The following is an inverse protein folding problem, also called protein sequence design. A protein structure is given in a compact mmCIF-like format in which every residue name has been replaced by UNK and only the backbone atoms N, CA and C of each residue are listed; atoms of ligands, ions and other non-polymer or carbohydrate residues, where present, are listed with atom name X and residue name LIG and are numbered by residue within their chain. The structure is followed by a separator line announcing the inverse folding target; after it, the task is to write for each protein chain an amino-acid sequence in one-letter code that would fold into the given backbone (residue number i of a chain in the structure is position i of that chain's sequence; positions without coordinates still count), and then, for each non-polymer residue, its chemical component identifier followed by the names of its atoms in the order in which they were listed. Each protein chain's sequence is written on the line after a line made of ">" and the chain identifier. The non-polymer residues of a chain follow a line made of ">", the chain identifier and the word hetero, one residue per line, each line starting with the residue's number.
data_IF_294492893020
#
_entry.id   IF_294492893020
#
_cell.length_a   1.000
_cell.length_b   1.000
_cell.length_c   1.000
_cell.angle_alpha   90.00
_cell.angle_beta   90.00
_cell.angle_gamma   90.00
#
_symmetry.space_group_name_H-M   'P 1'
#
loop_
_entity.id
_entity.type
_entity.pdbx_description
1 polymer ?
#
# COMPACT_ATOMS: atom_id res chain seq x y z
N UNK A 1 7.46 -8.09 10.31
CA UNK A 1 7.01 -7.55 9.14
C UNK A 1 7.69 -8.29 7.85
N UNK A 2 7.13 -8.64 6.99
CA UNK A 2 7.38 -9.67 5.71
C UNK A 2 7.43 -8.66 4.67
N UNK A 3 8.29 -8.74 3.46
CA UNK A 3 8.80 -7.77 2.72
C UNK A 3 8.86 -8.77 1.32
N UNK A 4 8.34 -8.80 -0.14
CA UNK A 4 8.44 -9.24 -1.34
C UNK A 4 9.73 -8.54 -1.93
N UNK A 5 10.52 -9.21 -2.27
CA UNK A 5 11.46 -9.05 -3.25
C UNK A 5 11.32 -9.69 -4.48
N UNK A 6 11.77 -9.32 -5.71
CA UNK A 6 12.18 -10.36 -6.82
C UNK A 6 13.49 -10.99 -7.22
N UNK A 7 12.93 -12.30 -7.40
CA UNK A 7 14.09 -13.21 -7.52
C UNK A 7 14.72 -13.11 -9.13
N UNK A 8 16.13 -13.41 -9.56
CA UNK A 8 16.49 -13.31 -10.96
C UNK A 8 15.61 -14.40 -12.11
N UNK A 9 14.71 -14.86 -11.44
CA UNK A 9 13.70 -16.04 -12.64
C UNK A 9 12.56 -14.99 -12.67
N UNK A 10 12.40 -14.02 -12.00
CA UNK A 10 11.12 -12.74 -12.29
C UNK A 10 9.67 -13.63 -11.33
N UNK A 11 10.24 -14.02 -10.27
CA UNK A 11 9.21 -14.41 -9.38
C UNK A 11 9.33 -13.85 -7.83
N UNK A 12 8.47 -14.12 -7.15
CA UNK A 12 8.64 -13.25 -6.03
C UNK A 12 8.95 -14.30 -4.82
N UNK A 13 9.73 -13.51 -3.60
CA UNK A 13 10.54 -14.27 -2.68
C UNK A 13 9.91 -13.13 -1.21
N UNK A 14 9.23 -14.32 -0.23
CA UNK A 14 9.43 -13.78 1.10
C UNK A 14 10.19 -13.31 1.87
N UNK A 15 10.45 -12.26 2.29
CA UNK A 15 11.65 -12.27 3.81
C UNK A 15 11.11 -11.72 4.70
N UNK A 16 11.44 -12.08 5.83
CA UNK A 16 10.90 -11.97 7.16
C UNK A 16 11.87 -10.73 7.92
N UNK A 17 11.70 -9.79 8.09
CA UNK A 17 12.60 -8.58 9.08
C UNK A 17 11.82 -8.33 10.18
N UNK A 18 12.57 -8.23 11.41
CA UNK A 18 12.41 -7.89 13.10
C UNK A 18 12.06 -6.11 12.67
N UNK A 19 11.75 -5.78 13.62
CA UNK A 19 11.34 -3.90 13.83
C UNK A 19 12.50 -3.54 13.28
N UNK A 20 13.91 -3.50 13.96
CA UNK A 20 14.98 -2.99 13.71
C UNK A 20 15.89 -3.42 12.30
N UNK A 21 15.55 -4.39 11.74
CA UNK A 21 16.24 -4.93 10.81
C UNK A 21 15.29 -4.66 9.36
N UNK A 22 14.22 -4.32 9.51
CA UNK A 22 13.24 -3.56 8.25
C UNK A 22 14.09 -2.60 7.15
N UNK A 23 14.37 -3.14 5.78
CA UNK A 23 14.79 -1.72 5.39
C UNK A 23 14.44 -0.51 5.02
N UNK A 24 14.83 0.56 4.99
CA UNK A 24 14.68 1.65 5.40
C UNK A 24 14.04 1.90 3.65
N UNK A 25 13.67 1.17 2.55
CA UNK A 25 13.76 0.77 1.11
C UNK A 25 12.81 0.42 0.61
N UNK A 26 11.40 0.55 0.94
CA UNK A 26 10.91 -0.16 0.11
C UNK A 26 9.38 0.55 -0.10
N UNK A 27 9.07 -0.15 -1.27
CA UNK A 27 7.39 0.51 -1.62
C UNK A 27 6.20 -0.40 -1.27
N UNK A 28 4.79 0.07 -0.53
CA UNK A 28 4.24 -0.41 -0.01
C UNK A 28 2.81 -0.58 -1.34
N UNK A 29 2.42 -1.34 -1.67
CA UNK A 29 0.93 -1.07 -2.52
C UNK A 29 -0.51 -0.97 -1.71
N UNK A 30 -1.17 -0.13 -1.91
CA UNK A 30 -2.47 0.11 -1.36
C UNK A 30 -3.44 0.02 -2.78
N UNK A 31 -4.38 -0.89 -2.49
CA UNK A 31 -5.33 -1.65 -3.44
C UNK A 31 -6.40 -2.16 -3.12
N UNK A 32 -8.18 -1.39 -3.33
CA UNK A 32 -8.96 -2.07 -3.53
C UNK A 32 -8.54 -3.95 -3.36
N UNK A 33 -9.32 -5.01 -2.21
CA UNK A 33 -8.95 -6.40 -2.30
C UNK A 33 -10.29 -6.83 -3.27
N UNK A 34 -10.19 -7.56 -4.21
CA UNK A 34 -10.62 -7.98 -5.28
C UNK A 34 -11.03 -9.59 -5.29
N UNK A 35 -11.55 -10.10 -6.32
CA UNK A 35 -11.68 -11.24 -5.88
C UNK A 35 -10.36 -12.03 -6.50
N UNK A 36 -10.01 -13.64 -5.94
CA UNK A 36 -9.13 -14.36 -5.62
C UNK A 36 -7.59 -13.44 -5.45
N UNK A 37 -7.90 -12.61 -4.29
CA UNK A 37 -6.15 -12.08 -4.08
C UNK A 37 -5.31 -13.26 -3.31
N UNK A 38 -4.03 -12.82 -3.82
CA UNK A 38 -2.74 -13.41 -3.59
C UNK A 38 -2.79 -13.36 -1.69
N UNK A 39 -2.79 -14.67 -0.95
CA UNK A 39 -2.69 -14.71 0.23
C UNK A 39 -1.32 -14.96 0.70
N UNK A 40 -0.92 -14.96 1.86
CA UNK A 40 0.55 -15.54 2.30
C UNK A 40 0.87 -16.76 1.50
N UNK A 41 -0.69 -17.64 2.55
CA UNK A 41 -0.23 -18.93 2.01
C UNK A 41 -0.16 -19.16 0.59
N UNK A 42 -0.92 -18.36 -0.59
CA UNK A 42 -0.52 -18.90 -2.00
C UNK A 42 0.54 -18.64 -2.44
N UNK A 43 1.59 -17.81 -1.77
CA UNK A 43 2.80 -17.03 -2.27
C UNK A 43 4.02 -18.86 -1.38
N UNK A 44 3.57 -19.33 -0.22
CA UNK A 44 4.01 -20.13 0.75
C UNK A 44 4.08 -21.71 -0.85
N UNK A 45 2.76 -22.00 -0.98
CA UNK A 45 2.28 -22.91 -1.43
C UNK A 45 2.40 -22.95 -2.82
N UNK A 46 3.31 -21.88 -3.90
CA UNK A 46 3.49 -21.70 -4.92
C UNK A 46 2.62 -21.65 -5.49
N UNK A 47 1.14 -21.10 -4.95
CA UNK A 47 -0.86 -21.65 -5.92
C UNK A 47 -0.69 -19.85 -7.16
N UNK A 48 -0.22 -18.91 -6.32
CA UNK A 48 -0.17 -17.59 -6.83
C UNK A 48 -0.99 -16.98 -8.24
N UNK A 49 0.02 -17.85 -8.72
CA UNK A 49 0.53 -17.26 -10.34
C UNK A 49 -0.89 -17.43 -10.82
N UNK A 50 -1.95 -18.22 -10.65
CA UNK A 50 -3.06 -18.83 -11.33
C UNK A 50 -4.30 -17.32 -10.55
N UNK A 51 -4.28 -16.38 -9.28
CA UNK A 51 -5.01 -15.77 -8.64
C UNK A 51 -5.03 -14.37 -9.83
N UNK A 52 -6.69 -14.19 -9.59
CA UNK A 52 -6.84 -12.54 -10.40
C UNK A 52 -6.05 -11.68 -9.53
N UNK A 53 -5.95 -11.75 -8.08
CA UNK A 53 -4.46 -10.48 -7.02
C UNK A 53 -3.20 -10.62 -7.87
N UNK A 54 -2.74 -11.63 -8.64
CA UNK A 54 -1.93 -11.74 -9.08
C UNK A 54 -0.71 -10.82 -9.89
N UNK A 55 -1.69 -9.65 -10.79
CA UNK A 55 -1.36 -8.93 -11.46
C UNK A 55 -1.27 -7.36 -10.58
N UNK A 56 -1.54 -7.57 -9.53
CA UNK A 56 -1.33 -6.46 -8.66
C UNK A 56 0.23 -6.41 -8.38
N UNK A 57 0.15 -7.57 -7.70
CA UNK A 57 1.74 -7.76 -7.05
C UNK A 57 2.40 -7.71 -8.24
N UNK A 58 2.32 -7.93 -9.45
CA UNK A 58 3.36 -7.98 -10.47
C UNK A 58 3.48 -6.65 -10.85
N UNK A 59 2.17 -5.53 -10.83
CA UNK A 59 2.56 -4.43 -11.03
C UNK A 59 3.05 -3.44 -10.24
N UNK A 60 3.03 -3.49 -8.52
CA UNK A 60 3.85 -3.41 -7.49
C UNK A 60 5.33 -3.76 -7.88
N UNK A 61 5.58 -4.83 -7.86
CA UNK A 61 7.18 -5.74 -8.29
C UNK A 61 7.44 -4.48 -9.21
N UNK A 62 6.82 -4.63 -10.36
CA UNK A 62 8.04 -4.53 -11.63
C UNK A 62 7.85 -2.82 -11.55
N UNK A 63 7.49 -1.96 -10.46
CA UNK A 63 7.14 -0.53 -10.09
C UNK A 63 8.14 -0.44 -8.95
N UNK A 64 8.58 -1.01 -8.35
CA UNK A 64 9.61 -1.18 -7.10
C UNK A 64 10.74 -1.60 -7.95
N UNK A 65 11.43 -1.88 -9.06
CA UNK A 65 11.75 -2.42 -9.45
C UNK A 65 12.71 -1.18 -10.79
N UNK A 66 11.91 -0.88 -11.50
CA UNK A 66 11.70 0.74 -12.15
C UNK A 66 12.43 2.08 -10.86
N UNK A 67 11.74 1.84 -9.58
CA UNK A 67 12.64 2.63 -8.95
C UNK A 67 13.74 2.48 -8.22
N UNK A 68 14.56 1.33 -8.76
CA UNK A 68 16.07 1.07 -8.15
C UNK A 68 15.83 0.63 -6.31
N UNK A 69 14.26 -0.24 -6.26
CA UNK A 69 13.83 -0.14 -4.93
C UNK A 69 13.56 -2.28 -4.86
N UNK A 70 14.10 -2.95 -3.96
CA UNK A 70 14.59 -4.05 -3.78
C UNK A 70 13.01 -4.80 -3.26
N UNK A 71 12.72 -4.16 -2.42
CA UNK A 71 11.52 -4.67 -1.91
C UNK A 71 10.48 -4.13 -1.69
N UNK A 72 9.45 -4.11 -1.56
CA UNK A 72 7.57 -4.05 -1.81
C UNK A 72 7.21 -4.60 -0.64
N UNK A 73 5.66 -4.36 -0.50
CA UNK A 73 4.81 -4.95 0.63
C UNK A 73 3.53 -4.82 0.08
N UNK A 74 2.68 -6.05 0.15
CA UNK A 74 1.23 -6.00 -0.09
C UNK A 74 0.64 -6.94 1.40
N UNK A 75 -0.18 -6.02 1.81
CA UNK A 75 -0.43 -6.71 3.16
C UNK A 75 -1.81 -8.03 3.07
N UNK A 76 -2.34 -8.37 1.41
CA UNK A 76 -2.91 -9.61 1.47
C UNK A 76 -1.69 -10.22 1.59
N UNK A 77 -0.63 -10.66 1.27
CA UNK A 77 0.55 -11.63 1.49
C UNK A 77 1.38 -11.53 1.88
N UNK A 78 1.94 -10.27 2.61
CA UNK A 78 2.92 -10.29 3.33
C UNK A 78 2.54 -10.06 4.79
N UNK A 79 1.31 -10.26 5.35
CA UNK A 79 0.65 -10.69 6.20
C UNK A 79 0.23 -12.16 6.81
N UNK A 80 0.25 -12.87 7.59
CA UNK A 80 -0.22 -14.38 7.63
C UNK A 80 -1.62 -13.91 8.65
N UNK A 81 -2.80 -13.65 7.60
CA UNK A 81 -3.93 -13.46 8.39
C UNK A 81 -4.54 -14.41 9.32
N UNK A 82 -4.14 -15.91 9.33
CA UNK A 82 -4.25 -16.85 9.80
C UNK A 82 -3.94 -16.95 11.09
N UNK A 83 -2.64 -16.33 11.58
CA UNK A 83 -2.35 -16.24 12.67
C UNK A 83 -2.81 -14.65 13.58
N UNK A 84 -3.59 -14.71 14.47
CA UNK A 84 -4.15 -13.70 14.91
C UNK A 84 -3.46 -12.95 15.43
N UNK A 85 -2.32 -13.33 16.23
CA UNK A 85 -1.18 -12.42 16.87
C UNK A 85 -0.29 -11.42 15.98
N UNK A 86 0.27 -12.02 14.71
CA UNK A 86 0.70 -11.27 13.57
C UNK A 86 -0.15 -10.33 13.27
N UNK A 87 -1.53 -11.04 12.65
CA UNK A 87 -2.30 -9.92 12.45
C UNK A 87 -2.74 -8.70 13.20
N UNK A 88 -2.83 -8.77 14.24
CA UNK A 88 -3.07 -7.77 15.92
C UNK A 88 -1.92 -6.68 15.53
N UNK A 89 -0.33 -7.34 15.45
CA UNK A 89 0.46 -6.88 15.48
C UNK A 89 0.62 -6.06 13.78
N UNK A 90 0.56 -6.95 13.08
CA UNK A 90 0.42 -5.79 12.01
C UNK A 90 -0.43 -4.96 11.83
N UNK A 91 -1.56 -5.14 12.52
CA UNK A 91 -3.26 -3.58 12.44
C UNK A 91 -2.37 -2.72 13.55
N UNK A 92 -1.50 -2.80 14.10
CA UNK A 92 -0.86 -1.65 15.41
C UNK A 92 0.45 -1.16 14.60
N UNK A 93 1.10 -1.83 13.65
CA UNK A 93 2.19 -1.41 12.95
C UNK A 93 1.99 -0.65 11.56
N UNK A 94 1.08 -1.08 11.04
CA UNK A 94 0.48 -0.26 9.40
C UNK A 94 0.70 0.96 9.40
N UNK A 95 0.42 1.81 10.56
CA UNK A 95 0.46 3.25 9.77
C UNK A 95 2.19 3.89 10.25
N UNK A 96 2.87 3.13 10.64
CA UNK A 96 4.20 3.22 10.83
C UNK A 96 5.08 2.63 9.57
N UNK A 97 4.42 1.40 8.78
CA UNK A 97 4.72 0.74 7.47
C UNK A 97 4.58 1.77 6.38
N UNK A 98 3.08 2.52 6.72
CA UNK A 98 2.96 2.86 5.12
C UNK A 98 4.20 4.64 5.48
N UNK A 99 4.00 5.09 6.86
CA UNK A 99 4.96 6.23 6.71
C UNK A 99 6.42 6.19 6.26
N UNK A 100 7.09 4.99 7.14
CA UNK A 100 8.57 4.46 6.48
C UNK A 100 9.13 4.09 5.20
N UNK A 101 7.94 3.99 4.15
CA UNK A 101 7.83 3.47 3.09
C UNK A 101 8.27 4.44 2.01
N UNK A 102 8.95 4.42 1.43
CA UNK A 102 9.70 5.61 0.30
C UNK A 102 8.12 6.26 -0.72
N UNK A 103 7.74 4.82 -1.17
CA UNK A 103 6.54 5.18 -1.86
C UNK A 103 5.30 4.03 -1.79
N UNK A 104 4.26 4.84 -1.45
CA UNK A 104 2.95 4.01 -1.43
C UNK A 104 2.73 4.31 -3.32
N UNK A 105 2.07 3.50 -3.87
CA UNK A 105 1.29 2.74 -4.53
C UNK A 105 0.11 2.45 -4.59
N UNK A 106 -0.90 3.58 -4.88
CA UNK A 106 -2.69 3.58 -5.23
C UNK A 106 -2.99 3.10 -6.44
N UNK A 107 -3.22 1.78 -6.34
CA UNK A 107 -3.76 0.83 -7.77
C UNK A 107 -5.50 0.40 -7.78
N UNK A 108 -5.79 1.66 -8.96
CA UNK A 108 -7.02 1.56 -8.86
C UNK A 108 -7.51 0.56 -10.29
N UNK A 109 -9.06 0.20 -9.54
CA UNK A 109 -9.59 -0.70 -10.46
C UNK A 109 -10.47 -0.02 -11.05
N UNK A 110 -11.02 1.12 -11.07
CA UNK A 110 -11.51 1.87 -11.31
C UNK A 110 -11.19 3.48 -11.80
N UNK A 111 -12.18 4.29 -11.86
CA UNK A 111 -12.16 5.85 -12.02
C UNK A 111 -11.47 6.62 -11.08
N UNK A 112 -10.12 7.05 -11.13
CA UNK A 112 -9.20 8.14 -10.14
C UNK A 112 -11.20 8.86 -8.79
N UNK A 113 -12.06 9.56 -9.39
CA UNK A 113 -12.78 10.64 -8.86
C UNK A 113 -13.75 9.60 -8.53
N UNK A 114 -13.95 8.28 -8.67
CA UNK A 114 -15.63 7.06 -8.44
C UNK A 114 -14.88 6.35 -7.28
N UNK A 115 -13.40 6.35 -7.51
CA UNK A 115 -12.97 5.14 -6.68
C UNK A 115 -13.36 4.48 -5.84
N UNK A 116 -13.85 3.72 -5.55
CA UNK A 116 -14.32 2.87 -4.09
C UNK A 116 -13.12 2.88 -3.37
N UNK A 117 -11.61 3.25 -3.60
CA UNK A 117 -10.44 3.21 -2.92
C UNK A 117 -10.77 3.94 -2.13
N UNK A 118 -11.15 5.52 -2.14
CA UNK A 118 -11.54 6.35 -1.71
C UNK A 118 -12.64 6.09 -0.16
N UNK A 119 -13.76 5.30 -0.18
CA UNK A 119 -14.66 4.82 0.63
C UNK A 119 -14.54 3.46 1.42
N UNK A 120 -12.97 3.64 1.88
CA UNK A 120 -12.56 2.51 2.76
C UNK A 120 -11.93 2.82 4.02
N UNK A 121 -12.37 2.03 5.20
CA UNK A 121 -11.55 3.00 6.61
C UNK A 121 -10.32 2.78 6.92
N UNK A 122 -9.48 2.42 5.41
CA UNK A 122 -8.05 2.47 5.74
C UNK A 122 -7.35 3.90 4.83
N UNK A 123 -8.26 3.99 3.82
CA UNK A 123 -8.03 4.88 2.81
C UNK A 123 -7.26 6.38 3.78
N UNK A 124 -7.75 6.64 4.87
CA UNK A 124 -6.79 7.73 5.51
C UNK A 124 -5.55 7.23 5.78
N UNK A 125 -5.33 6.48 6.72
CA UNK A 125 -3.90 6.13 6.66
C UNK A 125 -3.23 5.42 5.54
N UNK A 126 -3.48 4.93 4.93
CA UNK A 126 -2.34 5.02 3.41
C UNK A 126 -2.15 5.90 2.48
N UNK A 127 -2.88 7.17 3.06
CA UNK A 127 -2.92 8.53 2.31
C UNK A 127 -1.96 9.70 2.85
N UNK A 128 -2.11 9.00 3.85
CA UNK A 128 -2.02 10.80 4.57
C UNK A 128 -0.36 10.34 5.74
N UNK A 129 -0.38 9.07 5.73
CA UNK A 129 0.84 8.45 6.59
C UNK A 129 2.13 8.43 5.41
N UNK A 130 2.31 8.01 4.39
CA UNK A 130 3.33 7.97 3.33
C UNK A 130 3.61 9.33 3.19
N UNK A 131 5.09 9.57 2.65
CA UNK A 131 5.29 10.83 2.57
C UNK A 131 5.32 11.13 0.72
N UNK A 132 5.08 9.84 0.23
CA UNK A 132 4.69 10.14 -1.57
C UNK A 132 3.83 8.75 -1.80
N UNK A 133 2.52 9.04 -2.18
CA UNK A 133 1.24 8.34 -2.75
C UNK A 133 1.56 8.14 -4.54
N UNK A 134 2.04 7.64 -5.34
CA UNK A 134 1.38 7.71 -6.75
C UNK A 134 0.67 6.52 -7.12
N UNK A 135 -0.81 7.56 -7.81
CA UNK A 135 -1.89 6.54 -8.09
C UNK A 135 -2.06 5.98 -9.65
N UNK A 136 -2.27 4.78 -9.53
CA UNK A 136 -2.52 3.97 -10.87
C UNK A 136 -3.77 3.59 -11.59
N UNK A 137 -3.93 3.29 -12.84
CA UNK A 137 -4.77 3.16 -13.38
C UNK A 137 -4.81 1.13 -13.57
N UNK A 138 -6.03 0.87 -13.65
CA UNK A 138 -5.99 -0.85 -13.80
C UNK A 138 -4.76 -1.35 -14.87
N UNK A 139 -4.45 -0.44 -15.80
CA UNK A 139 -3.44 -0.92 -16.93
C UNK A 139 -2.55 -0.49 -16.25
N UNK A 140 -1.93 0.05 -15.02
CA UNK A 140 -0.89 0.49 -14.97
C UNK A 140 -0.34 1.21 -14.76
N UNK A 141 -1.25 2.54 -15.63
CA UNK A 141 -0.61 4.08 -16.38
C UNK A 141 -0.82 5.11 -14.59
N UNK A 142 0.25 5.47 -15.15
CA UNK A 142 0.14 6.51 -13.85
C UNK A 142 -0.91 7.80 -14.21
N UNK A 143 -1.59 8.43 -13.03
CA UNK A 143 -2.88 8.82 -13.09
C UNK A 143 -2.33 10.40 -12.94
N UNK A 144 -1.67 10.45 -11.28
CA UNK A 144 -0.86 11.49 -10.53
C UNK A 144 -0.38 10.70 -9.41
N UNK A 145 0.37 12.02 -8.81
CA UNK A 145 0.56 11.89 -7.16
C UNK A 145 -0.24 12.77 -6.52
N UNK A 146 0.25 12.38 -4.71
CA UNK A 146 -0.77 12.82 -3.69
C UNK A 146 -0.32 14.64 -4.24
N UNK A 147 0.69 14.94 -4.69
CA UNK A 147 0.43 16.37 -4.91
C UNK A 147 0.06 17.12 -5.89
N UNK A 148 -0.06 16.59 -6.95
CA UNK A 148 -0.53 16.94 -8.29
C UNK A 148 -2.17 16.66 -8.08
N UNK A 149 -2.55 15.56 -7.56
CA UNK A 149 -3.91 15.86 -7.42
C UNK A 149 -4.75 16.26 -5.82
N UNK A 150 -3.84 16.91 -5.32
CA UNK A 150 -4.13 17.28 -3.63
C UNK A 150 -5.53 17.72 -4.12
N UNK A 151 -6.14 19.04 -4.45
CA UNK A 151 -7.48 19.35 -5.05
C UNK A 151 -8.29 18.26 -4.89
N UNK A 152 -8.01 17.13 -6.14
CA UNK A 152 -9.36 16.47 -6.40
C UNK A 152 -9.27 15.49 -4.89
N UNK A 153 -8.39 15.04 -4.51
CA UNK A 153 -8.22 14.03 -3.19
C UNK A 153 -9.05 15.06 -1.87
N UNK A 154 -8.64 16.06 -1.81
CA UNK A 154 -9.69 17.43 -0.35
C UNK A 154 -10.90 17.13 -1.08
N UNK A 155 -11.30 17.23 -2.23
CA UNK A 155 -12.61 17.37 -2.84
C UNK A 155 -13.56 15.95 -2.44
N UNK A 156 -12.84 14.84 -2.58
CA UNK A 156 -13.48 13.57 -2.56
C UNK A 156 -13.43 13.05 -1.35
N UNK A 157 -12.54 13.41 -0.47
CA UNK A 157 -12.15 12.68 0.87
C UNK A 157 -12.73 13.70 2.08
N UNK A 158 -12.90 15.12 1.85
CA UNK A 158 -12.95 16.09 3.06
C UNK A 158 -11.58 16.22 3.57
N UNK A 159 -10.67 15.43 3.41
CA UNK A 159 -9.46 15.81 4.21
C UNK A 159 -8.54 17.25 3.67
N UNK A 160 -7.80 17.84 4.96
CA UNK A 160 -7.05 19.19 4.51
C UNK A 160 -6.42 18.73 3.89
N UNK A 161 -5.83 19.97 2.93
CA UNK A 161 -4.78 20.12 2.03
C UNK A 161 -3.19 19.95 3.51
N UNK A 162 -3.86 20.61 4.40
CA UNK A 162 -2.03 20.43 4.91
C UNK A 162 -2.34 19.09 5.90
N UNK A 163 -3.07 18.11 5.92
CA UNK A 163 -2.94 17.02 6.30
C UNK A 163 -2.21 16.49 5.16
N UNK A 164 -2.55 16.39 4.16
CA UNK A 164 -1.95 15.61 2.84
C UNK A 164 -0.21 15.82 2.75
N UNK A 165 -0.05 17.53 3.09
CA UNK A 165 1.40 17.65 2.71
C UNK A 165 1.84 17.42 4.52
N UNK A 166 1.51 16.11 5.04
CA UNK A 166 2.58 16.19 6.01
C UNK A 166 2.18 17.05 7.66
N UNK A 167 1.85 17.84 7.80
CA UNK A 167 1.46 18.21 8.92
C UNK A 167 0.85 17.69 10.16
N UNK A 168 1.89 17.92 11.19
CA UNK A 168 1.58 17.35 12.80
C UNK A 168 0.21 17.26 12.71
N UNK A 169 0.09 15.50 13.05
CA UNK A 169 -1.51 15.45 13.49
C UNK A 169 -2.22 16.18 14.79
N UNK A 170 -1.04 16.46 15.46
CA UNK A 170 -1.52 17.41 16.85
C UNK A 170 -2.14 18.88 16.59
N UNK A 171 -2.06 18.94 14.94
CA UNK A 171 -2.30 20.71 14.66
C UNK A 171 -4.07 20.37 14.28
N UNK A 172 -4.64 19.43 13.79
CA UNK A 172 -6.31 18.77 13.92
C UNK A 172 -6.83 19.08 14.90
N UNK A 173 -8.17 19.02 15.07
CA UNK A 173 -8.69 18.61 16.15
C UNK A 173 -9.35 17.15 16.50
N UNK A 174 -9.75 16.72 17.49
CA UNK A 174 -9.80 15.77 17.35
C UNK A 174 -11.44 15.53 16.68
N UNK A 175 -11.96 16.35 16.37
CA UNK A 175 -13.03 15.96 15.34
C UNK A 175 -12.51 15.82 14.01
N UNK A 176 -11.67 16.39 13.30
CA UNK A 176 -11.31 16.62 12.44
C UNK A 176 -10.13 15.16 11.89
N UNK A 177 -9.62 14.59 13.13
CA UNK A 177 -9.20 13.20 13.32
C UNK A 177 -10.32 12.41 13.46
N UNK A 178 -10.90 12.26 13.45
CA UNK A 178 -12.23 11.31 13.97
C UNK A 178 -13.33 11.35 12.47
N UNK A 179 -13.23 12.51 11.74
CA UNK A 179 -14.23 12.41 10.19
C UNK A 179 -13.66 11.83 9.21
#
# INVERSE_FOLDING_TARGET
>A
MRLLQYNNDGDFTLTEFFEGDIPKKYVILSHRWGAEEVTFKDLTDSTSKSKAGYGKIQFCGERARRNSLQYFWVDTCCIDKSDAIELQEAINSMFRWYRDATKCYVYLLDTFRKSAWFSRGWTLQELIAPASVDFFSKEGELIGNKASLERNICEITGIPASALRGDPLSNFSVAERMS
#
